data_IF_085288555292
#
_entry.id   IF_085288555292
#
_cell.length_a   1.000
_cell.length_b   1.000
_cell.length_c   1.000
_cell.angle_alpha   90.00
_cell.angle_beta   90.00
_cell.angle_gamma   90.00
#
_symmetry.space_group_name_H-M   'P 1'
#
loop_
_entity.id
_entity.type
_entity.pdbx_description
1 polymer ?
#
# COMPACT_ATOMS: atom_id res chain seq x y z
N UNK A 1 6.26 6.00 -6.92
CA UNK A 1 7.59 5.51 -6.50
C UNK A 1 6.49 4.10 -5.76
N UNK A 2 7.07 2.68 -6.27
CA UNK A 2 5.80 1.44 -5.46
C UNK A 2 6.84 1.27 -5.08
N UNK A 3 5.96 0.44 -3.52
CA UNK A 3 6.22 0.12 -2.31
C UNK A 3 5.57 -0.83 -2.57
N UNK A 4 6.09 -2.37 -1.60
CA UNK A 4 5.37 -3.14 -1.09
C UNK A 4 5.27 -3.03 0.14
N UNK A 5 4.22 -3.75 0.50
CA UNK A 5 3.21 -3.26 2.14
C UNK A 5 3.16 -5.23 2.61
N UNK A 6 3.04 -5.33 3.66
CA UNK A 6 3.03 -6.56 4.56
C UNK A 6 1.99 -6.28 5.63
N UNK A 7 1.37 -7.01 5.67
CA UNK A 7 0.17 -7.20 6.99
C UNK A 7 0.48 -7.85 7.74
N UNK A 8 0.01 -8.23 9.47
CA UNK A 8 -0.16 -9.14 10.28
C UNK A 8 0.15 -10.36 10.16
N UNK A 9 -0.99 -10.48 8.65
CA UNK A 9 -1.23 -11.97 8.10
C UNK A 9 -0.27 -12.50 7.16
N UNK A 10 0.39 -11.60 6.55
CA UNK A 10 1.53 -11.90 5.72
C UNK A 10 1.19 -11.66 4.49
N UNK A 11 -0.44 -10.77 4.21
CA UNK A 11 -1.22 -10.21 2.70
C UNK A 11 0.22 -9.38 2.66
N UNK A 12 0.61 -9.15 1.02
CA UNK A 12 1.73 -9.03 0.28
C UNK A 12 0.21 -7.79 -0.27
N UNK A 13 0.37 -6.18 -0.24
CA UNK A 13 0.06 -5.43 -1.34
C UNK A 13 0.72 -4.77 -1.65
N UNK A 14 1.17 -4.54 -3.06
CA UNK A 14 1.56 -3.60 -3.72
C UNK A 14 0.69 -2.16 -4.01
N UNK A 15 1.71 -0.96 -3.47
CA UNK A 15 1.13 0.52 -3.50
C UNK A 15 2.57 1.38 -4.37
N UNK A 16 1.60 1.88 -5.35
CA UNK A 16 2.18 2.90 -5.99
C UNK A 16 1.83 4.16 -5.65
N UNK A 17 2.80 5.26 -5.46
CA UNK A 17 2.85 6.61 -4.91
C UNK A 17 2.90 7.52 -6.31
N UNK A 18 2.33 8.05 -6.50
CA UNK A 18 2.24 9.37 -7.91
C UNK A 18 3.33 10.30 -7.65
N UNK A 19 3.59 10.41 -8.79
CA UNK A 19 4.77 11.69 -8.70
C UNK A 19 4.66 13.34 -8.14
N UNK A 20 3.02 13.40 -7.87
CA UNK A 20 3.06 14.72 -7.86
C UNK A 20 2.47 14.36 -6.13
N UNK A 21 2.35 13.34 -5.73
CA UNK A 21 2.61 13.13 -4.35
C UNK A 21 3.72 12.67 -3.07
N UNK A 22 4.91 12.09 -4.46
CA UNK A 22 5.94 11.75 -3.40
C UNK A 22 6.93 12.98 -2.76
N UNK A 23 7.01 13.84 -3.29
CA UNK A 23 7.81 15.15 -2.26
C UNK A 23 7.06 15.06 -0.83
N UNK A 24 5.91 14.74 -0.70
CA UNK A 24 5.11 14.70 0.47
C UNK A 24 5.10 13.57 1.46
N UNK A 25 5.32 12.12 0.74
CA UNK A 25 5.35 10.89 1.30
C UNK A 25 6.85 9.97 1.67
N UNK A 26 7.64 10.81 0.03
CA UNK A 26 8.76 10.21 0.68
C UNK A 26 9.86 9.90 1.67
N UNK A 27 9.43 11.13 2.62
CA UNK A 27 10.44 10.87 3.77
C UNK A 27 9.96 10.29 4.87
N UNK A 28 8.96 10.17 4.70
CA UNK A 28 7.42 9.45 6.05
C UNK A 28 7.81 7.96 5.80
N UNK A 29 7.63 7.05 4.51
CA UNK A 29 7.41 6.10 4.37
C UNK A 29 8.79 4.95 4.61
N UNK A 30 9.37 4.91 5.54
CA UNK A 30 10.46 4.01 5.75
C UNK A 30 10.37 3.08 6.01
N UNK A 31 11.25 1.88 5.07
CA UNK A 31 10.89 0.22 5.18
C UNK A 31 11.06 0.21 6.50
N UNK A 32 10.30 -1.40 6.96
CA UNK A 32 10.36 -1.79 7.83
C UNK A 32 9.48 -1.12 9.48
N UNK A 33 8.69 0.27 9.00
CA UNK A 33 8.31 0.93 10.07
C UNK A 33 6.82 0.29 9.20
N UNK A 34 5.81 0.19 10.55
CA UNK A 34 4.08 0.02 10.58
C UNK A 34 3.54 1.02 10.43
N UNK A 35 2.68 1.43 9.14
CA UNK A 35 1.88 2.58 8.86
C UNK A 35 0.40 2.28 8.76
N UNK A 36 -0.40 3.23 9.36
CA UNK A 36 -1.75 2.91 8.89
C UNK A 36 -2.16 3.93 7.47
N UNK A 37 -2.97 3.41 7.38
CA UNK A 37 -3.13 4.13 5.35
C UNK A 37 -4.70 4.50 5.22
N UNK A 38 -4.95 5.43 4.92
CA UNK A 38 -6.29 5.60 4.50
C UNK A 38 -6.44 6.71 3.40
N UNK A 39 -7.72 6.46 2.42
CA UNK A 39 -7.77 7.70 1.42
C UNK A 39 -7.07 7.57 -0.17
N UNK A 40 -7.04 5.69 -0.08
CA UNK A 40 -6.26 5.41 -1.39
C UNK A 40 -7.32 4.85 -2.44
N UNK A 41 -6.62 4.44 -3.49
CA UNK A 41 -7.37 3.82 -4.80
C UNK A 41 -6.93 2.35 -4.53
N UNK A 42 -8.01 1.82 -4.56
CA UNK A 42 -7.86 -0.29 -5.05
C UNK A 42 -7.84 -0.06 -6.25
N UNK A 43 -6.83 -0.27 -7.28
CA UNK A 43 -6.93 -1.06 -8.49
C UNK A 43 -6.49 -2.28 -8.59
N UNK A 44 -6.85 -3.11 -9.17
CA UNK A 44 -6.60 -4.22 -9.84
C UNK A 44 -5.30 -4.45 -10.34
N UNK A 45 -4.27 -4.41 -9.51
CA UNK A 45 -2.50 -4.67 -9.76
C UNK A 45 -2.68 -6.64 -9.97
N UNK A 46 -2.51 -7.37 -11.58
CA UNK A 46 -2.43 -8.63 -11.26
C UNK A 46 -3.32 -9.60 -10.90
N UNK A 47 -3.98 -10.59 -11.10
CA UNK A 47 -5.27 -11.48 -11.52
C UNK A 47 -4.94 -11.81 -9.71
N UNK A 48 -3.81 -12.00 -9.22
CA UNK A 48 -3.20 -12.45 -8.29
C UNK A 48 -3.19 -12.08 -6.45
N UNK A 49 -3.56 -10.72 -6.03
CA UNK A 49 -4.05 -10.02 -5.42
C UNK A 49 -4.98 -9.25 -5.17
N UNK A 50 -6.00 -10.66 -4.63
CA UNK A 50 -7.40 -9.88 -4.35
C UNK A 50 -7.53 -9.73 -2.64
N UNK A 51 -7.49 -8.60 -2.52
CA UNK A 51 -7.66 -7.49 -0.92
C UNK A 51 -9.19 -8.23 -1.00
N UNK A 52 -9.36 -9.57 -0.66
CA UNK A 52 -10.87 -9.41 -0.12
C UNK A 52 -11.18 -8.87 1.44
N UNK A 53 -12.46 -7.85 1.30
CA UNK A 53 -12.89 -7.26 1.62
C UNK A 53 -13.38 -8.01 3.35
N UNK A 54 -12.81 -7.84 4.20
CA UNK A 54 -12.90 -8.96 5.22
C UNK A 54 -14.10 -7.59 6.14
N UNK A 55 -15.73 -7.60 5.69
CA UNK A 55 -16.74 -6.68 6.17
C UNK A 55 -16.19 -7.48 7.64
N UNK A 56 -15.75 -6.50 8.67
CA UNK A 56 -16.71 -6.16 10.09
C UNK A 56 -15.42 -5.25 10.60
#
# INVERSE_FOLDING_TARGET
MDLLMVDVNATMMLVTISSSLLPQYRERLIAGTMFSMSGFDVSRCAQSFRLTSLLC
#
